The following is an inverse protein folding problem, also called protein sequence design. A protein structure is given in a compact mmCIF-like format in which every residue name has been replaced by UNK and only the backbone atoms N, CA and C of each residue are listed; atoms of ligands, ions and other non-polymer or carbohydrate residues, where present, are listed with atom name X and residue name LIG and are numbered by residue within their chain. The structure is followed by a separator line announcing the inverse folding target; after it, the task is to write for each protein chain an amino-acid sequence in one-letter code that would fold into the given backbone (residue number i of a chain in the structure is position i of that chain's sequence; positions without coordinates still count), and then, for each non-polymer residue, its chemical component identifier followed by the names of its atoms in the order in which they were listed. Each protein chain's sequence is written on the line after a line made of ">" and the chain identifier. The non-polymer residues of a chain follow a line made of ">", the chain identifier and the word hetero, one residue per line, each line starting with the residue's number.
data_IF_807820159889
#
_entry.id   IF_807820159889
#
_cell.length_a   1.000
_cell.length_b   1.000
_cell.length_c   1.000
_cell.angle_alpha   90.00
_cell.angle_beta   90.00
_cell.angle_gamma   90.00
#
_symmetry.space_group_name_H-M   'P 1'
#
loop_
_entity.id
_entity.type
_entity.pdbx_description
1 polymer ?
#
# COMPACT_ATOMS: atom_id res chain seq x y z
N UNK A 1 -10.58 10.65 -15.61
CA UNK A 1 -11.00 10.44 -13.87
C UNK A 1 -9.74 9.30 -13.78
N UNK A 2 -9.81 8.20 -14.45
CA UNK A 2 -8.50 7.34 -14.31
C UNK A 2 -7.11 7.54 -14.32
N UNK A 3 -7.10 8.45 -15.54
CA UNK A 3 -5.64 9.01 -15.82
C UNK A 3 -5.23 10.17 -14.70
N UNK A 4 -5.92 10.69 -14.19
CA UNK A 4 -5.95 11.51 -13.21
C UNK A 4 -5.63 10.68 -11.63
N UNK A 5 -6.17 10.17 -11.67
CA UNK A 5 -5.76 9.45 -10.49
C UNK A 5 -4.08 8.74 -10.24
N UNK A 6 -3.86 8.24 -11.79
CA UNK A 6 -2.22 7.43 -12.02
C UNK A 6 -1.24 8.62 -12.26
N UNK A 7 -1.46 9.91 -12.24
CA UNK A 7 -0.55 10.95 -12.75
C UNK A 7 0.53 11.31 -12.17
N UNK A 8 -0.15 11.07 -10.58
CA UNK A 8 0.85 11.25 -9.51
C UNK A 8 1.39 10.13 -9.20
N UNK A 9 0.99 9.11 -9.31
CA UNK A 9 1.84 7.31 -8.73
C UNK A 9 2.32 6.87 -10.08
N UNK A 10 2.33 6.95 -11.51
CA UNK A 10 3.08 6.64 -12.40
C UNK A 10 3.39 7.44 -13.59
N UNK A 11 4.95 7.09 -14.35
CA UNK A 11 5.11 7.54 -15.17
C UNK A 11 3.76 7.20 -16.62
N UNK A 12 2.79 8.10 -17.18
CA UNK A 12 2.18 7.92 -18.20
C UNK A 12 2.49 8.38 -19.38
N UNK A 13 2.70 7.06 -20.17
CA UNK A 13 2.53 7.24 -21.64
C UNK A 13 1.55 6.93 -22.53
N UNK A 14 0.79 7.83 -23.62
CA UNK A 14 -0.37 7.93 -24.08
C UNK A 14 0.02 7.14 -25.04
N UNK A 15 -0.72 5.90 -25.78
CA UNK A 15 -1.04 5.42 -27.03
C UNK A 15 -2.34 5.56 -27.46
N UNK A 16 -2.20 5.44 -28.87
CA UNK A 16 -3.74 5.38 -29.41
C UNK A 16 -3.37 3.55 -30.21
N UNK A 17 -4.17 2.97 -29.87
CA UNK A 17 -4.02 1.58 -30.11
C UNK A 17 -4.51 1.50 -31.43
N UNK A 18 -4.53 0.31 -32.06
CA UNK A 18 -4.72 0.18 -33.43
C UNK A 18 -5.11 1.27 -34.22
N UNK A 19 -3.73 2.04 -34.53
CA UNK A 19 -3.67 3.24 -35.15
C UNK A 19 -3.77 2.90 -36.68
N UNK A 20 -3.90 1.43 -37.32
CA UNK A 20 -4.26 1.00 -38.64
C UNK A 20 -5.63 1.47 -39.11
N UNK A 21 -6.63 1.16 -37.46
CA UNK A 21 -8.10 1.89 -38.27
C UNK A 21 -8.30 2.87 -38.10
N UNK A 22 -7.42 3.85 -38.41
CA UNK A 22 -7.65 5.91 -38.46
C UNK A 22 -6.78 6.09 -39.51
N UNK A 23 -7.57 6.80 -40.49
CA UNK A 23 -6.48 7.45 -41.72
C UNK A 23 -5.17 8.58 -41.37
N UNK A 24 -4.52 8.71 -42.13
CA UNK A 24 -3.37 10.41 -41.48
C UNK A 24 -3.77 11.24 -41.10
N UNK A 25 -4.64 11.88 -41.77
CA UNK A 25 -5.92 13.18 -41.51
C UNK A 25 -6.49 12.74 -40.42
N UNK A 26 -7.17 12.29 -40.00
CA UNK A 26 -8.15 11.66 -39.21
C UNK A 26 -6.99 11.92 -37.87
N UNK A 27 -5.96 11.04 -37.63
CA UNK A 27 -5.01 10.72 -36.81
C UNK A 27 -4.28 11.85 -36.29
N UNK A 28 -3.96 12.57 -37.23
CA UNK A 28 -3.58 14.05 -36.74
C UNK A 28 -4.39 15.01 -35.50
N UNK A 29 -5.63 15.10 -36.15
CA UNK A 29 -6.60 15.40 -35.66
C UNK A 29 -7.05 15.12 -33.92
N UNK A 30 -6.80 13.63 -34.25
CA UNK A 30 -7.14 12.84 -33.03
C UNK A 30 -5.90 13.06 -31.89
N UNK A 31 -5.04 13.05 -32.24
CA UNK A 31 -3.82 13.44 -31.63
C UNK A 31 -3.96 14.74 -30.56
N UNK A 32 -3.84 15.97 -31.57
CA UNK A 32 -3.97 17.29 -31.35
C UNK A 32 -5.29 17.07 -29.82
N UNK A 33 -6.50 16.38 -30.42
CA UNK A 33 -7.73 16.60 -29.14
C UNK A 33 -7.39 16.01 -27.96
N UNK A 34 -6.76 14.78 -28.21
CA UNK A 34 -6.82 13.75 -26.82
C UNK A 34 -5.17 14.79 -26.26
N UNK A 35 -4.62 15.97 -26.79
CA UNK A 35 -3.47 16.60 -26.36
C UNK A 35 -4.11 17.75 -25.36
N UNK A 36 -4.43 18.19 -25.91
CA UNK A 36 -5.85 19.26 -25.64
C UNK A 36 -6.73 18.84 -24.68
N UNK A 37 -7.23 17.72 -24.58
CA UNK A 37 -8.07 17.25 -23.18
C UNK A 37 -7.02 16.90 -22.22
N UNK A 38 -6.32 16.20 -22.22
CA UNK A 38 -5.10 15.87 -21.67
C UNK A 38 -4.77 17.29 -20.53
N UNK A 39 -4.13 18.25 -21.31
CA UNK A 39 -3.79 19.69 -20.79
C UNK A 39 -5.01 20.34 -20.42
N UNK A 40 -6.30 20.14 -20.66
CA UNK A 40 -7.61 20.97 -19.81
C UNK A 40 -7.45 20.33 -18.96
N UNK A 41 -7.91 19.01 -18.40
CA UNK A 41 -8.00 18.39 -17.21
C UNK A 41 -6.87 17.99 -16.35
N UNK A 42 -5.62 18.84 -16.96
CA UNK A 42 -4.94 19.25 -16.13
C UNK A 42 -3.87 17.66 -15.64
N UNK A 43 -3.92 16.27 -16.67
CA UNK A 43 -3.22 14.98 -16.24
C UNK A 43 -1.73 15.58 -17.01
N UNK A 44 -0.70 15.04 -16.10
CA UNK A 44 0.72 15.10 -16.24
C UNK A 44 0.78 14.01 -16.55
N UNK A 45 1.34 13.94 -17.79
CA UNK A 45 1.78 12.73 -18.66
C UNK A 45 3.56 12.46 -18.76
N UNK A 46 4.49 11.86 -19.02
CA UNK A 46 5.54 11.20 -19.04
C UNK A 46 5.71 12.38 -20.28
N UNK A 47 7.25 13.03 -19.63
CA UNK A 47 7.62 14.28 -20.69
C UNK A 47 9.05 13.30 -20.89
N UNK A 48 9.46 13.15 -21.65
CA UNK A 48 11.02 12.79 -22.17
C UNK A 48 12.17 14.19 -21.58
N UNK A 49 12.82 14.09 -21.03
CA UNK A 49 14.16 15.05 -20.18
C UNK A 49 14.44 14.92 -21.55
N UNK A 50 14.87 16.81 -21.87
CA UNK A 50 15.44 17.53 -22.54
C UNK A 50 16.61 17.96 -22.18
N UNK A 51 16.85 17.83 -21.19
CA UNK A 51 18.13 18.43 -20.12
C UNK A 51 19.61 17.89 -20.79
N UNK A 52 19.86 16.83 -21.13
CA UNK A 52 20.62 16.47 -21.79
C UNK A 52 21.37 16.57 -22.92
N UNK A 53 22.58 17.49 -22.64
CA UNK A 53 22.67 17.98 -24.24
C UNK A 53 23.05 16.77 -25.97
N UNK A 54 23.24 15.60 -24.90
CA UNK A 54 23.42 14.65 -26.05
C UNK A 54 22.18 13.68 -26.77
N UNK A 55 21.01 14.17 -25.73
CA UNK A 55 19.87 13.20 -26.15
C UNK A 55 18.80 14.11 -26.75
N UNK A 56 19.05 15.75 -26.02
CA UNK A 56 17.68 16.73 -26.04
C UNK A 56 17.18 16.75 -27.57
N UNK A 57 17.43 16.81 -28.77
CA UNK A 57 16.87 17.16 -29.61
C UNK A 57 16.26 15.47 -29.80
N UNK A 58 16.90 14.70 -29.45
CA UNK A 58 16.35 13.28 -30.12
C UNK A 58 14.98 13.30 -29.35
N UNK A 59 15.08 13.62 -27.78
CA UNK A 59 14.21 13.44 -26.77
C UNK A 59 12.69 14.52 -27.24
N UNK A 60 12.75 15.65 -27.67
CA UNK A 60 12.65 16.67 -28.18
C UNK A 60 11.31 16.30 -28.80
N UNK A 61 11.96 15.74 -30.54
CA UNK A 61 11.40 15.25 -31.31
C UNK A 61 10.18 13.93 -31.06
N UNK A 62 10.89 13.22 -29.78
CA UNK A 62 9.90 12.29 -29.25
C UNK A 62 8.50 12.30 -28.81
N UNK A 63 8.97 13.93 -27.73
CA UNK A 63 7.93 14.23 -27.32
C UNK A 63 6.60 14.65 -28.03
N UNK A 64 7.21 15.28 -29.59
CA UNK A 64 5.87 15.66 -30.32
C UNK A 64 5.13 14.74 -31.30
N UNK A 65 6.00 13.44 -31.32
CA UNK A 65 5.00 12.20 -31.30
C UNK A 65 3.82 12.03 -30.06
N UNK A 66 3.95 12.16 -29.20
CA UNK A 66 2.87 11.57 -28.19
C UNK A 66 1.56 12.07 -28.69
N UNK A 67 0.60 11.47 -28.74
CA UNK A 67 0.32 10.09 -28.23
C UNK A 67 0.75 9.32 -29.27
N UNK A 68 1.95 7.91 -29.06
CA UNK A 68 2.28 7.11 -30.10
C UNK A 68 0.99 6.58 -30.67
N UNK A 69 1.26 6.46 -32.13
CA UNK A 69 0.17 5.76 -33.00
C UNK A 69 0.49 4.37 -33.00
N UNK A 70 -0.15 3.46 -32.78
CA UNK A 70 0.85 2.12 -32.45
C UNK A 70 -0.27 0.84 -32.82
N UNK A 71 0.43 0.16 -33.92
CA UNK A 71 -0.03 -1.19 -34.55
C UNK A 71 0.58 -2.65 -33.78
N UNK A 72 0.29 -3.38 -33.04
CA UNK A 72 0.80 -4.91 -32.70
C UNK A 72 -0.03 -5.54 -33.67
N UNK A 73 1.05 -6.45 -33.93
CA UNK A 73 1.25 -7.76 -34.60
C UNK A 73 1.80 -9.08 -34.03
N UNK A 74 1.78 -10.22 -33.63
CA UNK A 74 2.60 -11.22 -33.62
C UNK A 74 2.88 -12.72 -34.92
N UNK A 75 2.28 -11.75 -35.96
CA UNK A 75 2.57 -12.48 -37.39
C UNK A 75 3.47 -12.22 -38.13
N UNK A 76 4.62 -12.81 -38.95
CA UNK A 76 5.44 -12.53 -39.83
C UNK A 76 4.47 -13.06 -41.12
N UNK A 77 4.68 -11.73 -41.98
CA UNK A 77 4.58 -11.77 -43.27
C UNK A 77 5.37 -11.75 -44.43
N UNK A 78 5.68 -11.94 -45.12
CA UNK A 78 6.68 -12.45 -45.98
C UNK A 78 6.84 -11.09 -46.87
N UNK A 79 7.50 -9.90 -46.51
CA UNK A 79 7.77 -8.44 -47.57
C UNK A 79 8.58 -8.54 -48.26
N UNK A 80 8.86 -8.64 -49.31
CA UNK A 80 10.11 -8.94 -50.66
C UNK A 80 10.52 -10.24 -50.02
N UNK A 81 12.07 -10.10 -49.81
CA UNK A 81 12.96 -11.12 -49.71
C UNK A 81 13.22 -11.17 -47.54
N UNK A 82 12.29 -10.30 -46.93
CA UNK A 82 12.61 -10.24 -45.17
C UNK A 82 10.77 -10.71 -44.80
N UNK A 83 11.02 -11.54 -43.53
CA UNK A 83 10.06 -11.99 -42.60
C UNK A 83 9.63 -10.71 -41.62
N UNK A 84 8.60 -10.05 -41.96
CA UNK A 84 8.57 -8.95 -40.83
C UNK A 84 7.33 -9.11 -40.10
N UNK A 85 7.18 -8.63 -39.21
CA UNK A 85 6.19 -8.24 -38.01
C UNK A 85 4.82 -7.38 -38.90
N UNK A 86 3.43 -7.49 -39.40
CA UNK A 86 2.43 -7.88 -40.38
C UNK A 86 1.09 -7.87 -39.86
N UNK A 87 0.15 -6.89 -40.24
CA UNK A 87 -1.02 -7.27 -40.23
C UNK A 87 -1.44 -7.38 -41.59
N UNK A 88 -2.48 -8.76 -42.25
CA UNK A 88 -2.47 -8.64 -43.38
C UNK A 88 -4.01 -8.49 -43.78
N UNK A 89 -4.67 -7.48 -44.52
CA UNK A 89 -5.74 -6.93 -44.86
C UNK A 89 -6.27 -7.57 -46.57
N UNK A 90 -6.97 -7.78 -47.09
CA UNK A 90 -7.39 -7.99 -48.60
C UNK A 90 -6.75 -6.83 -49.10
N UNK A 91 -7.31 -5.14 -48.76
CA UNK A 91 -6.80 -4.44 -49.28
C UNK A 91 -5.27 -3.91 -49.10
N UNK A 92 -4.39 -4.57 -48.60
CA UNK A 92 -2.59 -4.66 -48.37
C UNK A 92 -2.11 -5.19 -46.81
N UNK A 93 -1.13 -4.84 -46.34
CA UNK A 93 -0.38 -5.11 -45.43
C UNK A 93 0.73 -4.16 -44.76
N UNK A 94 -0.08 -4.49 -43.49
CA UNK A 94 0.35 -3.08 -42.58
C UNK A 94 1.83 -3.64 -41.63
N UNK A 95 3.01 -3.11 -41.93
CA UNK A 95 4.09 -3.62 -41.51
C UNK A 95 4.51 -2.79 -40.37
N UNK A 96 4.72 -3.50 -38.78
CA UNK A 96 4.53 -2.98 -37.86
C UNK A 96 6.07 -2.18 -37.46
N UNK A 97 6.95 -2.50 -38.36
CA UNK A 97 8.70 -1.71 -37.93
C UNK A 97 8.69 -0.70 -38.75
N UNK A 98 7.70 -0.36 -39.65
CA UNK A 98 7.83 0.71 -40.45
C UNK A 98 6.72 2.01 -40.34
N UNK A 99 8.03 3.06 -40.35
CA UNK A 99 7.20 4.31 -39.20
C UNK A 99 6.85 5.24 -40.06
N UNK A 100 6.03 5.10 -41.84
CA UNK A 100 5.64 5.54 -42.33
C UNK A 100 4.11 4.94 -41.98
N UNK A 101 4.05 3.72 -41.57
CA UNK A 101 2.66 2.71 -41.09
C UNK A 101 2.21 3.94 -39.84
N UNK A 102 3.70 3.39 -38.74
CA UNK A 102 2.88 3.54 -37.38
C UNK A 102 4.39 4.11 -36.32
N UNK A 103 4.02 5.09 -35.14
CA UNK A 103 5.19 5.17 -34.50
C UNK A 103 5.54 3.46 -33.55
N UNK A 104 5.40 2.66 -33.83
CA UNK A 104 5.65 1.63 -33.03
C UNK A 104 7.08 1.70 -32.71
N UNK A 105 7.99 1.97 -33.67
CA UNK A 105 10.03 1.82 -33.74
C UNK A 105 10.16 3.07 -32.45
N UNK A 106 9.07 3.88 -32.98
CA UNK A 106 9.70 5.14 -32.23
C UNK A 106 9.22 4.99 -30.49
N UNK A 107 8.01 4.71 -30.15
CA UNK A 107 7.75 4.14 -28.86
C UNK A 107 8.62 3.29 -28.21
N UNK A 108 9.10 1.88 -28.84
CA UNK A 108 10.47 0.90 -28.57
C UNK A 108 11.43 1.82 -28.52
N UNK A 109 11.79 2.53 -29.30
CA UNK A 109 13.63 2.95 -28.53
C UNK A 109 13.18 3.64 -27.59
N UNK A 110 12.14 4.91 -27.74
CA UNK A 110 12.16 5.24 -26.36
C UNK A 110 12.10 4.63 -24.94
N UNK A 111 11.61 3.46 -25.09
CA UNK A 111 10.77 2.62 -23.78
C UNK A 111 11.87 2.02 -23.30
N UNK A 112 12.72 1.35 -24.17
CA UNK A 112 14.04 0.46 -23.66
C UNK A 112 15.51 1.34 -24.24
N UNK A 113 15.29 1.78 -25.27
CA UNK A 113 16.66 1.82 -24.98
C UNK A 113 17.29 3.27 -24.75
N UNK A 114 16.35 4.33 -24.59
CA UNK A 114 16.90 5.63 -24.24
C UNK A 114 16.36 6.30 -22.63
N UNK A 115 15.60 5.73 -22.59
CA UNK A 115 14.63 6.95 -21.33
C UNK A 115 14.19 5.50 -20.08
N UNK A 116 14.71 4.61 -20.00
CA UNK A 116 14.50 3.47 -19.36
C UNK A 116 15.23 3.81 -17.72
N UNK A 117 16.11 4.47 -17.54
CA UNK A 117 16.86 4.65 -16.52
C UNK A 117 16.23 6.51 -15.93
N UNK A 118 16.10 7.77 -16.87
CA UNK A 118 15.23 8.18 -16.27
C UNK A 118 13.57 7.80 -15.90
N UNK A 119 13.00 6.99 -16.36
CA UNK A 119 11.77 6.53 -15.98
C UNK A 119 11.97 5.75 -14.75
N UNK A 120 13.08 5.41 -14.46
CA UNK A 120 12.59 4.63 -13.07
C UNK A 120 13.42 6.11 -11.45
N UNK A 121 14.36 6.63 -12.30
CA UNK A 121 14.63 7.58 -11.48
C UNK A 121 14.02 8.56 -10.87
N UNK A 122 12.61 9.01 -12.15
CA UNK A 122 11.47 9.49 -12.04
C UNK A 122 10.42 8.73 -10.61
N UNK A 123 10.39 7.58 -11.10
CA UNK A 123 9.47 6.60 -10.23
C UNK A 123 10.25 6.90 -8.71
N UNK A 124 11.20 7.09 -8.42
CA UNK A 124 12.08 6.99 -7.42
C UNK A 124 12.00 8.46 -6.33
N UNK A 125 12.88 9.27 -7.14
CA UNK A 125 12.41 10.72 -6.54
C UNK A 125 11.13 11.32 -6.91
N UNK A 126 10.17 11.06 -7.52
CA UNK A 126 8.59 11.65 -7.63
C UNK A 126 7.66 10.93 -7.13
N UNK A 127 7.56 9.39 -7.79
CA UNK A 127 6.31 8.73 -7.65
C UNK A 127 6.25 8.35 -6.13
N UNK A 128 7.36 7.86 -5.86
CA UNK A 128 7.66 7.00 -4.17
C UNK A 128 7.81 7.73 -3.66
N UNK A 129 8.71 9.03 -3.56
CA UNK A 129 8.53 10.27 -2.56
C UNK A 129 7.29 10.47 -2.34
N UNK A 130 6.46 11.04 -3.26
CA UNK A 130 5.16 11.39 -2.82
C UNK A 130 3.76 10.59 -1.66
N UNK A 131 4.20 9.47 -2.42
CA UNK A 131 3.64 7.94 -1.45
C UNK A 131 4.21 8.05 0.05
N UNK A 132 5.33 8.26 -0.22
CA UNK A 132 6.57 7.75 1.12
C UNK A 132 5.99 8.93 2.23
N UNK A 133 5.57 10.35 1.68
CA UNK A 133 5.59 11.53 2.45
C UNK A 133 4.05 10.61 3.09
N UNK A 134 3.41 10.62 2.22
CA UNK A 134 1.70 10.60 2.44
C UNK A 134 1.77 9.40 3.50
N UNK A 135 2.70 8.61 2.98
CA UNK A 135 2.68 6.87 4.41
C UNK A 135 3.03 7.34 5.56
N UNK A 136 4.20 8.13 6.25
CA UNK A 136 4.79 8.78 6.83
C UNK A 136 3.95 9.41 8.00
N UNK A 137 2.87 10.47 7.31
CA UNK A 137 2.20 11.51 7.61
C UNK A 137 1.20 10.78 8.40
N UNK A 138 0.36 9.42 7.33
CA UNK A 138 -0.52 8.81 7.68
C UNK A 138 -0.15 7.71 9.11
N UNK A 139 1.08 7.42 9.03
CA UNK A 139 1.77 6.67 10.43
C UNK A 139 2.16 7.92 11.71
N UNK A 140 1.59 8.98 11.64
CA UNK A 140 1.62 10.24 12.04
C UNK A 140 2.96 10.75 12.46
N UNK A 141 4.00 10.37 11.39
CA UNK A 141 5.41 11.38 11.47
C UNK A 141 5.18 12.84 10.63
N UNK A 142 5.00 13.21 11.53
CA UNK A 142 5.26 15.13 10.69
C UNK A 142 6.40 15.52 10.38
N UNK A 143 6.90 16.66 9.66
CA UNK A 143 8.34 17.30 9.50
C UNK A 143 8.22 18.26 10.41
N UNK A 144 7.22 18.40 10.96
CA UNK A 144 7.08 19.34 11.74
C UNK A 144 6.43 19.58 13.37
N UNK A 145 6.68 20.43 14.31
CA UNK A 145 6.27 19.90 15.57
C UNK A 145 4.85 20.87 15.75
N UNK A 146 3.87 20.72 16.80
CA UNK A 146 2.78 21.73 17.07
C UNK A 146 3.15 23.26 17.10
N UNK A 147 4.72 23.77 17.37
CA UNK A 147 5.37 24.70 17.78
C UNK A 147 6.05 25.16 16.11
N UNK A 148 5.47 24.51 14.74
CA UNK A 148 5.86 24.76 13.44
C UNK A 148 7.45 24.63 12.92
N UNK A 149 8.24 24.01 14.13
CA UNK A 149 9.69 23.82 13.85
C UNK A 149 9.91 22.21 12.92
N UNK A 150 10.69 22.47 12.37
CA UNK A 150 11.35 21.12 11.69
C UNK A 150 12.19 20.16 13.11
N UNK A 151 11.45 19.00 13.02
CA UNK A 151 11.77 17.72 13.80
C UNK A 151 12.30 17.10 13.02
N UNK A 152 13.25 16.26 13.83
CA UNK A 152 14.44 15.56 12.94
C UNK A 152 13.46 14.34 12.60
N UNK A 153 13.53 13.24 12.09
CA UNK A 153 12.85 11.80 11.98
C UNK A 153 13.60 11.14 12.81
N UNK A 154 14.34 11.25 12.88
CA UNK A 154 15.34 10.32 14.34
C UNK A 154 14.60 10.72 15.74
N UNK A 155 14.72 11.75 15.76
CA UNK A 155 14.04 12.50 17.34
C UNK A 155 11.99 11.84 17.26
N UNK A 156 11.80 12.06 16.38
CA UNK A 156 10.07 11.67 15.95
C UNK A 156 10.03 10.32 16.40
N UNK A 157 10.80 9.34 15.72
CA UNK A 157 11.11 7.65 15.61
C UNK A 157 11.28 7.45 17.62
N UNK A 158 12.17 8.28 18.20
CA UNK A 158 12.70 8.17 19.74
C UNK A 158 11.54 7.96 20.54
N UNK A 159 10.75 9.41 20.38
CA UNK A 159 9.65 10.04 20.77
C UNK A 159 8.87 9.12 20.61
N UNK A 160 8.05 8.35 19.71
CA UNK A 160 7.20 7.46 19.41
C UNK A 160 7.63 6.37 20.25
N UNK A 161 9.04 5.62 20.12
CA UNK A 161 9.22 4.41 20.73
C UNK A 161 9.43 4.12 22.10
N UNK A 162 9.80 5.76 22.83
CA UNK A 162 9.73 6.28 24.64
C UNK A 162 8.10 6.03 24.33
N UNK A 163 6.84 6.79 23.91
CA UNK A 163 5.56 6.98 24.20
C UNK A 163 4.90 5.68 24.15
N UNK A 164 5.30 4.64 23.26
CA UNK A 164 4.98 2.86 23.12
C UNK A 164 5.36 2.25 24.17
N UNK A 165 6.55 2.06 24.63
CA UNK A 165 7.27 1.58 25.91
C UNK A 165 6.71 2.26 26.78
N UNK A 166 6.54 3.91 27.34
CA UNK A 166 5.61 3.78 28.35
C UNK A 166 4.03 3.48 28.29
N UNK A 167 3.44 3.12 27.24
CA UNK A 167 2.08 2.63 27.38
C UNK A 167 2.05 1.36 27.24
N UNK A 168 3.27 0.42 27.64
CA UNK A 168 3.36 -0.72 27.53
C UNK A 168 3.47 -1.45 28.67
N UNK A 169 4.49 -0.41 29.39
CA UNK A 169 4.77 -0.16 30.88
C UNK A 169 3.41 0.12 31.96
N UNK A 170 2.75 0.88 31.22
CA UNK A 170 1.14 1.02 32.32
C UNK A 170 0.19 0.31 31.76
N UNK A 171 0.33 -0.59 30.70
CA UNK A 171 -0.65 -2.09 30.60
C UNK A 171 -0.11 -3.38 31.63
N UNK A 172 1.37 -2.78 31.81
CA UNK A 172 1.95 -4.31 32.88
C UNK A 172 1.75 -4.11 34.01
N UNK A 173 1.41 -2.93 34.13
CA UNK A 173 1.01 -2.59 35.86
C UNK A 173 -0.60 -2.43 35.88
N UNK A 174 -0.63 -1.98 35.30
CA UNK A 174 -2.34 -2.49 35.05
C UNK A 174 -2.71 -3.57 35.41
N UNK A 175 -1.96 -4.68 34.57
CA UNK A 175 -2.41 -6.55 34.82
C UNK A 175 -2.08 -6.35 36.29
N UNK A 176 -0.85 -6.54 36.52
CA UNK A 176 -0.12 -6.95 37.92
C UNK A 176 -1.28 -6.09 39.15
N UNK A 177 -2.14 -4.83 38.84
CA UNK A 177 -2.50 -4.25 40.09
C UNK A 177 -3.66 -5.27 40.16
N UNK A 178 -4.38 -5.87 38.83
CA UNK A 178 -5.25 -6.36 38.75
C UNK A 178 -5.27 -7.84 38.99
N UNK A 179 -4.16 -8.25 39.06
CA UNK A 179 -3.47 -9.64 39.52
C UNK A 179 -3.78 -9.27 40.89
N UNK A 180 -3.39 -8.40 42.03
CA UNK A 180 -3.41 -8.68 43.13
C UNK A 180 -4.59 -8.46 43.72
N UNK A 181 -5.75 -7.41 43.09
CA UNK A 181 -6.68 -7.46 43.39
C UNK A 181 -7.66 -8.43 43.14
N UNK A 182 -7.11 -9.26 42.74
CA UNK A 182 -7.98 -11.02 42.14
C UNK A 182 -7.72 -11.71 43.45
N UNK A 183 -5.97 -11.66 43.48
CA UNK A 183 -5.44 -12.66 44.66
C UNK A 183 -6.06 -12.47 46.06
N UNK A 184 -6.46 -10.96 45.98
CA UNK A 184 -7.01 -10.56 47.44
C UNK A 184 -8.42 -11.08 47.63
N UNK A 185 -9.31 -11.24 46.76
CA UNK A 185 -10.64 -11.45 46.23
C UNK A 185 -10.83 -12.72 46.92
N UNK A 186 -9.72 -13.92 45.90
CA UNK A 186 -9.25 -15.27 46.07
C UNK A 186 -9.06 -15.46 47.84
N UNK A 187 -8.34 -14.94 48.35
CA UNK A 187 -7.85 -14.97 49.67
C UNK A 187 -8.97 -14.69 50.81
N UNK A 188 -9.93 -13.75 50.47
CA UNK A 188 -11.10 -13.42 51.48
C UNK A 188 -12.43 -14.50 50.76
N UNK A 189 -12.21 -15.36 49.76
CA UNK A 189 -13.44 -16.27 49.67
C UNK A 189 -13.28 -17.21 50.07
N UNK A 190 -11.59 -17.81 49.94
CA UNK A 190 -11.11 -19.09 50.71
C UNK A 190 -11.26 -18.95 52.36
N UNK A 191 -10.87 -17.82 52.84
CA UNK A 191 -11.17 -17.38 54.91
C UNK A 191 -12.44 -17.46 55.01
N UNK A 192 -13.64 -16.95 54.09
CA UNK A 192 -15.17 -17.15 54.16
C UNK A 192 -15.50 -18.60 54.19
N UNK A 193 -15.04 -18.82 53.26
CA UNK A 193 -15.17 -20.34 53.16
C UNK A 193 -14.70 -21.51 54.59
N UNK A 194 -13.51 -20.92 54.79
CA UNK A 194 -13.02 -21.68 56.33
C UNK A 194 -14.02 -21.00 56.80
N UNK A 195 -14.41 -20.21 57.57
CA UNK A 195 -15.18 -19.76 58.57
C UNK A 195 -16.21 -20.77 58.65
N UNK A 196 -16.88 -20.82 57.35
CA UNK A 196 -18.40 -21.89 57.36
C UNK A 196 -17.91 -23.38 57.78
N UNK A 197 -16.98 -23.77 57.13
CA UNK A 197 -16.06 -25.00 57.19
C UNK A 197 -16.24 -25.32 58.61
N UNK A 198 -15.75 -24.72 59.44
CA UNK A 198 -15.27 -24.42 61.16
C UNK A 198 -16.33 -24.16 62.21
N UNK A 199 -17.49 -23.47 61.27
CA UNK A 199 -18.68 -23.57 62.03
C UNK A 199 -19.22 -24.89 61.72
N UNK A 200 -19.37 -25.47 60.77
CA UNK A 200 -20.05 -26.59 60.63
C UNK A 200 -19.49 -27.62 61.36
N UNK A 201 -18.36 -27.99 61.72
CA UNK A 201 -17.72 -28.79 62.19
C UNK A 201 -17.63 -28.46 63.73
N UNK A 202 -17.48 -27.73 64.22
CA UNK A 202 -18.02 -27.21 65.69
C UNK A 202 -19.36 -27.93 65.90
N UNK A 203 -20.32 -27.27 65.19
CA UNK A 203 -21.68 -27.74 65.32
C UNK A 203 -21.76 -29.45 65.43
N UNK A 204 -20.86 -30.33 64.44
CA UNK A 204 -20.50 -31.66 64.01
C UNK A 204 -20.14 -32.43 65.66
N UNK A 205 -19.39 -31.66 65.97
CA UNK A 205 -18.87 -31.92 67.38
C UNK A 205 -19.74 -31.59 68.56
N UNK A 206 -20.94 -30.66 68.50
CA UNK A 206 -21.29 -30.88 69.39
C UNK A 206 -22.06 -31.33 69.93
N UNK A 207 -22.98 -31.80 68.23
CA UNK A 207 -23.97 -32.75 68.22
C UNK A 207 -23.28 -34.09 68.96
N UNK A 208 -22.49 -34.53 68.17
CA UNK A 208 -21.29 -36.23 68.98
C UNK A 208 -21.32 -35.85 70.36
N UNK A 209 -20.95 -35.00 70.76
CA UNK A 209 -21.15 -34.91 72.10
C UNK A 209 -22.54 -34.93 72.76
N UNK A 210 -23.54 -34.12 72.09
CA UNK A 210 -24.69 -34.37 72.91
C UNK A 210 -25.04 -36.04 72.93
N UNK A 211 -24.98 -36.72 71.77
CA UNK A 211 -25.17 -37.97 71.54
C UNK A 211 -24.34 -38.62 73.01
N UNK A 212 -22.95 -38.63 72.71
CA UNK A 212 -22.31 -39.32 73.91
C UNK A 212 -22.73 -39.16 74.99
N UNK A 213 -23.50 -37.67 75.32
CA UNK A 213 -24.30 -37.36 76.69
C UNK A 213 -25.12 -38.33 77.11
N UNK A 214 -26.20 -38.19 75.95
CA UNK A 214 -27.46 -39.28 75.55
C UNK A 214 -27.32 -40.44 75.56
N UNK A 215 -26.17 -41.13 75.02
CA UNK A 215 -26.01 -43.00 75.06
C UNK A 215 -25.65 -43.09 76.51
N UNK A 216 -24.50 -42.47 76.93
CA UNK A 216 -24.27 -42.21 78.55
C UNK A 216 -25.33 -42.49 79.66
N UNK A 217 -26.46 -41.58 79.06
CA UNK A 217 -28.00 -41.36 80.20
C UNK A 217 -28.48 -42.48 79.98
N UNK A 218 -28.57 -43.08 78.15
CA UNK A 218 -29.86 -44.46 77.93
C UNK A 218 -29.18 -45.84 78.61
N UNK A 219 -27.62 -45.82 79.23
CA UNK A 219 -26.76 -46.46 79.68
C UNK A 219 -26.96 -47.14 81.03
N UNK A 220 -27.38 -45.52 81.46
CA UNK A 220 -27.37 -45.60 83.19
C UNK A 220 -29.27 -46.13 83.64
N UNK A 221 -30.20 -45.81 82.81
CA UNK A 221 -31.75 -46.24 83.21
C UNK A 221 -31.66 -47.50 82.37
N UNK A 222 -31.19 -47.95 81.95
CA UNK A 222 -31.29 -49.71 81.92
C UNK A 222 -30.67 -50.63 83.11
#
# INVERSE_FOLDING_TARGET
>A
VCMKKLDSKLNIIPIIAKADTISKSELQKFKTNIMTELNSNGVHIYEFPTDDETMSDVNAAMNQHVPFAVVGSTEFVKVGNKMMRSRQYPWGTVQVENETHCDFVKLREMLIRTNMEDMREKTHCKHYELYRKKRLEEMGFSDVDSENKPMSFQQSYENKRSSHLAELQKKEDEMRQMFVVRVKEKENELKDSEKEVSIKNNGFWMLLLLFSRLESFCKRSA
#
